data_IF_141000648117
#
_entry.id   IF_141000648117
#
_cell.length_a   1.000
_cell.length_b   1.000
_cell.length_c   1.000
_cell.angle_alpha   90.00
_cell.angle_beta   90.00
_cell.angle_gamma   90.00
#
_symmetry.space_group_name_H-M   'P 1'
#
loop_
_entity.id
_entity.type
_entity.pdbx_description
1 polymer ?
#
# COMPACT_ATOMS: atom_id res chain seq x y z
N UNK A 1 -9.20 -22.97 -8.28
CA UNK A 1 -9.05 -21.32 -8.33
C UNK A 1 -8.89 -20.74 -9.70
N UNK A 2 -9.57 -19.49 -10.07
CA UNK A 2 -8.83 -18.54 -11.27
C UNK A 2 -7.64 -18.12 -10.90
N UNK A 3 -7.18 -18.38 -11.88
CA UNK A 3 -5.61 -17.15 -11.85
C UNK A 3 -5.94 -15.88 -11.96
N UNK A 4 -5.84 -14.99 -11.10
CA UNK A 4 -6.10 -13.51 -11.28
C UNK A 4 -5.64 -13.20 -12.14
N UNK A 5 -6.61 -12.30 -13.05
CA UNK A 5 -7.23 -11.97 -14.68
C UNK A 5 -6.29 -11.03 -15.08
N UNK A 6 -5.91 -9.92 -14.01
CA UNK A 6 -5.71 -8.46 -14.38
C UNK A 6 -4.71 -8.19 -13.42
N UNK A 7 -3.77 -7.53 -13.42
CA UNK A 7 -2.79 -6.65 -12.42
C UNK A 7 -3.55 -5.72 -11.50
N UNK A 8 -5.14 -4.99 -12.34
CA UNK A 8 -6.00 -3.98 -11.38
C UNK A 8 -6.22 -5.05 -10.29
N UNK A 9 -6.25 -6.74 -10.54
CA UNK A 9 -7.15 -7.37 -9.24
C UNK A 9 -6.04 -7.16 -8.15
N UNK A 10 -4.67 -6.82 -7.89
CA UNK A 10 -3.89 -6.64 -7.29
C UNK A 10 -3.61 -5.68 -6.57
N UNK A 11 -3.42 -4.81 -7.13
CA UNK A 11 -3.11 -3.20 -7.23
C UNK A 11 -3.97 -1.87 -8.16
N UNK A 12 -4.96 -1.12 -7.63
CA UNK A 12 -5.44 -0.27 -8.26
C UNK A 12 -5.00 1.67 -7.58
N UNK A 13 -4.90 2.52 -8.49
CA UNK A 13 -4.49 3.65 -8.08
C UNK A 13 -4.89 4.79 -8.54
N UNK A 14 -5.88 4.31 -9.69
CA UNK A 14 -6.97 5.62 -10.58
C UNK A 14 -7.81 6.04 -10.03
N UNK A 15 -8.35 5.71 -8.29
CA UNK A 15 -9.12 6.35 -7.44
C UNK A 15 -8.71 7.53 -7.05
N UNK A 16 -7.24 8.06 -7.22
CA UNK A 16 -6.76 8.93 -5.82
C UNK A 16 -5.81 8.18 -4.67
N UNK A 17 -6.20 7.11 -4.54
CA UNK A 17 -5.65 6.73 -3.60
C UNK A 17 -5.36 4.89 -4.14
N UNK A 18 -4.53 4.46 -3.60
CA UNK A 18 -3.92 2.81 -3.55
C UNK A 18 -4.82 2.03 -2.83
N UNK A 19 -5.52 1.05 -3.49
CA UNK A 19 -5.96 0.01 -3.36
C UNK A 19 -5.20 -1.44 -3.54
N UNK A 20 -5.00 -2.18 -2.16
CA UNK A 20 -4.72 -3.73 -2.63
C UNK A 20 -5.52 -4.79 -2.33
N UNK A 21 -5.13 -5.76 -3.24
CA UNK A 21 -5.84 -7.02 -3.71
C UNK A 21 -7.28 -7.03 -3.78
N UNK A 22 -8.06 -6.00 -4.10
CA UNK A 22 -9.21 -5.62 -4.54
C UNK A 22 -9.90 -7.02 -5.29
N UNK A 23 -9.59 -7.25 -6.13
CA UNK A 23 -9.86 -8.81 -7.21
C UNK A 23 -9.69 -9.83 -6.17
N UNK A 24 -8.06 -10.29 -5.59
CA UNK A 24 -7.86 -11.45 -4.42
C UNK A 24 -8.80 -12.08 -3.75
N UNK A 25 -9.38 -12.90 -4.38
CA UNK A 25 -10.12 -13.96 -2.92
C UNK A 25 -10.23 -13.51 -1.82
N UNK A 26 -10.89 -13.67 -0.70
CA UNK A 26 -10.67 -13.19 0.72
C UNK A 26 -9.53 -14.26 1.30
N UNK A 27 -9.54 -15.90 1.41
CA UNK A 27 -8.74 -16.41 1.61
C UNK A 27 -7.39 -16.47 1.37
N UNK A 28 -7.05 -16.15 -0.46
CA UNK A 28 -6.32 -16.52 -1.52
C UNK A 28 -4.87 -15.54 -0.78
N UNK A 29 -3.83 -16.40 -0.84
CA UNK A 29 -2.25 -15.55 -0.80
C UNK A 29 -2.05 -14.88 -2.38
N UNK A 30 -1.40 -13.69 -2.28
CA UNK A 30 -0.42 -13.42 -3.15
C UNK A 30 0.06 -11.97 -2.64
N UNK A 31 1.27 -12.03 -3.27
CA UNK A 31 1.97 -11.42 -3.58
C UNK A 31 2.50 -10.62 -5.06
N UNK A 32 2.92 -9.44 -4.70
CA UNK A 32 3.77 -8.54 -5.90
C UNK A 32 4.30 -7.43 -5.39
N UNK A 33 5.82 -7.20 -6.48
CA UNK A 33 6.74 -6.41 -5.54
C UNK A 33 6.93 -5.60 -6.90
N UNK A 34 7.18 -4.19 -6.39
CA UNK A 34 7.82 -2.91 -7.28
C UNK A 34 6.15 -2.83 -8.63
N UNK A 35 5.13 -2.81 -8.35
CA UNK A 35 3.90 -2.07 -9.46
C UNK A 35 3.84 -0.37 -9.22
N UNK A 36 4.16 -0.06 -10.17
CA UNK A 36 4.07 1.13 -10.39
C UNK A 36 2.59 1.61 -9.91
N UNK A 37 2.01 2.41 -8.93
CA UNK A 37 0.76 3.22 -9.17
C UNK A 37 0.90 4.91 -9.36
N UNK A 38 -0.31 5.22 -10.03
CA UNK A 38 -0.66 6.61 -9.96
C UNK A 38 -0.03 7.65 -9.10
N UNK A 39 0.93 8.55 -9.26
CA UNK A 39 1.15 9.24 -8.45
C UNK A 39 2.88 9.65 -7.99
N UNK A 40 3.35 8.57 -8.60
CA UNK A 40 4.55 8.22 -8.55
C UNK A 40 5.18 7.24 -7.36
N UNK A 41 4.42 6.37 -7.27
CA UNK A 41 4.81 5.16 -6.47
C UNK A 41 5.14 4.18 -6.66
N UNK A 42 6.08 3.19 -6.08
CA UNK A 42 6.87 1.84 -6.46
C UNK A 42 5.94 1.21 -5.29
N UNK A 43 4.95 -0.14 -5.49
CA UNK A 43 4.50 -0.71 -4.53
C UNK A 43 4.41 -1.70 -4.69
N UNK A 44 4.83 -2.76 -3.54
CA UNK A 44 5.04 -3.90 -3.10
C UNK A 44 4.31 -4.45 -1.59
N UNK A 45 3.84 -5.55 -2.10
CA UNK A 45 2.56 -6.12 -1.29
C UNK A 45 2.67 -7.38 -1.04
N UNK A 46 2.15 -8.39 0.38
CA UNK A 46 2.06 -9.65 0.31
C UNK A 46 0.85 -9.34 1.40
N UNK A 47 0.03 -11.05 1.00
CA UNK A 47 -1.12 -10.87 2.03
C UNK A 47 -1.12 -12.69 2.03
N UNK A 48 -1.23 -13.10 3.37
CA UNK A 48 -1.56 -14.52 3.54
C UNK A 48 -2.92 -14.57 4.41
N UNK A 49 -3.55 -15.36 4.26
CA UNK A 49 -4.96 -16.27 4.61
C UNK A 49 -6.14 -15.13 5.32
N UNK A 50 -6.09 -14.03 4.18
CA UNK A 50 -7.07 -12.55 3.86
C UNK A 50 -6.46 -11.87 4.95
N UNK A 51 -4.97 -11.67 5.23
CA UNK A 51 -4.53 -10.55 6.19
C UNK A 51 -3.10 -9.87 5.18
N UNK A 52 -3.29 -8.64 4.61
CA UNK A 52 -2.28 -7.73 4.58
C UNK A 52 -0.89 -8.29 5.28
N UNK A 53 0.30 -8.65 5.47
CA UNK A 53 1.65 -9.31 6.43
C UNK A 53 2.31 -8.21 6.22
N UNK A 54 2.51 -7.81 4.75
CA UNK A 54 3.84 -6.61 4.13
C UNK A 54 3.25 -5.75 3.59
N UNK A 55 3.64 -4.61 3.33
CA UNK A 55 3.74 -3.29 2.67
C UNK A 55 4.36 -2.72 2.67
N UNK A 56 4.68 -2.25 1.39
CA UNK A 56 6.30 -1.05 1.38
C UNK A 56 5.54 -0.46 0.07
N UNK A 57 5.92 0.79 0.56
CA UNK A 57 5.77 2.16 -0.68
C UNK A 57 7.29 2.91 -1.00
N UNK A 58 7.23 3.22 -2.04
CA UNK A 58 8.49 3.63 -2.86
C UNK A 58 8.31 4.62 -3.31
N UNK A 59 8.59 5.77 -2.86
CA UNK A 59 7.91 7.02 -3.25
C UNK A 59 9.39 7.70 -4.21
N UNK A 60 8.63 7.65 -5.52
CA UNK A 60 9.47 7.88 -6.74
C UNK A 60 10.00 9.87 -7.09
N UNK A 61 8.58 10.78 -6.35
CA UNK A 61 8.93 12.09 -6.75
C UNK A 61 8.47 12.53 -5.72
N UNK A 62 8.14 12.14 -4.13
CA UNK A 62 7.76 12.86 -3.30
C UNK A 62 6.50 13.23 -3.07
N UNK A 63 5.35 12.92 -3.58
CA UNK A 63 4.22 13.42 -3.65
C UNK A 63 3.57 12.53 -2.40
N UNK A 64 2.51 13.11 -1.69
CA UNK A 64 1.60 12.71 -0.77
C UNK A 64 1.09 11.33 -0.89
N UNK A 65 1.24 10.15 -0.04
CA UNK A 65 0.82 9.08 -0.69
C UNK A 65 -0.42 8.76 0.07
N UNK A 66 -1.06 8.36 -0.55
CA UNK A 66 -3.11 8.46 -0.20
C UNK A 66 -2.62 6.71 -0.26
N UNK A 67 -3.55 5.65 0.58
CA UNK A 67 -3.91 4.45 0.79
C UNK A 67 -4.74 3.96 1.52
N UNK A 68 -5.76 3.36 1.15
CA UNK A 68 -6.92 2.44 1.91
C UNK A 68 -5.69 1.46 2.48
N UNK A 69 -6.46 1.80 4.12
CA UNK A 69 -5.66 1.09 5.07
C UNK A 69 -6.22 -0.55 5.23
N UNK A 70 -5.03 -1.91 4.72
CA UNK A 70 -5.55 -2.36 4.78
C UNK A 70 -5.84 -3.45 6.14
N UNK A 71 -5.71 -2.94 6.87
CA UNK A 71 -5.94 -3.30 8.38
C UNK A 71 -6.96 -2.34 8.81
N UNK A 72 -7.71 -1.47 8.43
CA UNK A 72 -8.94 -0.93 9.02
C UNK A 72 -9.67 -1.82 9.44
N UNK A 73 -10.49 -1.51 11.11
CA UNK A 73 -10.32 -0.45 11.37
C UNK A 73 -8.63 -0.07 12.44
N UNK A 74 -7.66 -0.93 12.61
CA UNK A 74 -6.88 -0.74 13.10
C UNK A 74 -6.09 0.57 12.36
N UNK A 75 -5.00 0.81 13.26
CA UNK A 75 -4.21 1.86 13.02
C UNK A 75 -3.05 1.46 12.15
N UNK A 76 -2.23 2.28 10.98
CA UNK A 76 -1.03 2.06 10.32
C UNK A 76 -0.48 3.40 10.64
N UNK A 77 0.84 3.05 10.11
CA UNK A 77 1.96 3.60 10.70
C UNK A 77 2.87 3.63 9.56
N UNK A 78 3.48 4.62 9.28
CA UNK A 78 4.51 4.54 8.37
C UNK A 78 5.79 4.94 8.49
N UNK A 79 6.81 3.78 8.56
CA UNK A 79 8.17 3.60 8.73
C UNK A 79 8.93 4.23 7.72
N UNK A 80 9.76 4.99 7.72
CA UNK A 80 10.67 5.84 6.41
C UNK A 80 11.90 4.73 6.64
N UNK A 81 12.12 3.42 5.60
CA UNK A 81 13.37 3.28 5.89
C UNK A 81 14.99 3.63 5.84
N UNK A 82 14.90 5.25 5.05
CA UNK A 82 15.76 5.92 5.18
C UNK A 82 16.58 6.49 6.54
N UNK A 83 15.44 7.14 7.02
CA UNK A 83 15.72 7.64 8.41
C UNK A 83 15.47 6.78 9.69
N UNK A 84 14.38 5.87 9.21
CA UNK A 84 14.05 5.02 10.51
C UNK A 84 12.50 5.45 11.53
N UNK A 85 12.59 6.91 10.99
CA UNK A 85 11.37 7.47 11.76
C UNK A 85 9.99 7.21 10.96
N UNK A 86 9.15 7.55 12.05
CA UNK A 86 7.88 7.44 12.06
C UNK A 86 7.13 8.91 11.10
N UNK A 87 6.73 8.63 9.97
CA UNK A 87 5.82 9.52 9.52
C UNK A 87 4.75 9.77 10.10
N UNK A 88 4.10 11.29 10.19
CA UNK A 88 3.04 11.45 10.35
C UNK A 88 1.84 11.02 9.55
N UNK A 89 1.34 10.69 9.97
CA UNK A 89 -0.13 9.98 9.20
C UNK A 89 -1.25 10.84 9.39
N UNK A 90 -2.40 11.13 8.41
CA UNK A 90 -3.35 11.37 8.32
C UNK A 90 -4.55 10.34 8.14
N UNK A 91 -5.78 10.13 9.49
CA UNK A 91 -6.65 9.46 8.88
C UNK A 91 -7.80 9.70 8.44
N UNK A 92 -9.10 9.48 6.92
CA UNK A 92 -10.12 9.57 6.81
C UNK A 92 -10.91 8.59 6.85
N UNK A 93 -11.70 8.10 7.24
CA UNK A 93 -12.17 7.17 7.47
C UNK A 93 -11.53 5.75 7.33
N UNK A 94 -11.53 4.73 5.75
CA UNK A 94 -10.71 3.87 5.89
C UNK A 94 -9.03 4.70 5.09
N UNK A 95 -8.84 5.64 5.02
CA UNK A 95 -7.79 5.88 4.03
C UNK A 95 -6.98 6.71 5.19
N UNK A 96 -5.77 6.34 4.63
CA UNK A 96 -4.56 7.44 5.39
C UNK A 96 -3.61 7.67 4.41
N UNK A 97 -2.85 9.11 4.61
CA UNK A 97 -2.42 9.82 3.99
C UNK A 97 -0.73 10.22 4.60
N UNK A 98 -0.27 10.63 3.72
CA UNK A 98 1.17 11.12 4.76
C UNK A 98 2.11 11.72 3.52
N UNK A 99 3.11 12.71 4.23
CA UNK A 99 3.57 13.46 2.80
C UNK A 99 4.75 12.30 2.78
N UNK A 100 6.09 12.41 1.55
CA UNK A 100 6.56 11.47 1.21
C UNK A 100 8.02 11.91 1.19
N UNK A 101 9.06 11.78 0.95
CA UNK A 101 10.49 12.16 -0.41
C UNK A 101 10.99 11.31 -1.00
N UNK A 102 10.85 12.10 -2.21
CA UNK A 102 11.36 11.44 -3.38
C UNK A 102 13.11 10.19 -3.04
N UNK A 103 12.56 9.08 -3.61
CA UNK A 103 13.77 8.21 -3.26
C UNK A 103 13.30 7.08 -2.09
N UNK A 104 12.76 7.77 -0.94
CA UNK A 104 12.61 7.16 0.02
C UNK A 104 11.49 6.14 -0.19
N UNK A 105 11.57 4.93 0.69
CA UNK A 105 10.82 4.15 0.80
C UNK A 105 10.46 3.74 2.64
N UNK A 106 8.94 3.08 2.50
CA UNK A 106 7.68 3.45 3.62
C UNK A 106 7.76 1.79 3.96
N UNK A 107 7.55 1.53 4.87
CA UNK A 107 7.40 0.09 5.37
C UNK A 107 6.22 0.70 6.15
N UNK A 108 4.62 0.18 5.84
CA UNK A 108 3.67 0.35 6.28
C UNK A 108 3.29 -1.11 7.43
N UNK A 109 2.85 -0.04 8.64
CA UNK A 109 2.79 -1.54 9.70
C UNK A 109 1.25 -1.42 9.97
N UNK A 110 0.72 -2.49 10.75
CA UNK A 110 -0.30 -1.88 11.96
C UNK A 110 0.15 -1.76 13.34
#
# INVERSE_FOLDING_TARGET
AAPYRDVEDLLMSCTGRIHLFIGVPEMSAARFERFLAVGGFEVSAEKKGGAVVWLQVKSLVGAICRIRNPWYPGPLRAIDLASGAEAPVESAGDTVSFSTVAGHAYELRR
#
